data_IF_890942258700
#
_entry.id   IF_890942258700
#
_cell.length_a   1.000
_cell.length_b   1.000
_cell.length_c   1.000
_cell.angle_alpha   90.00
_cell.angle_beta   90.00
_cell.angle_gamma   90.00
#
_symmetry.space_group_name_H-M   'P 1'
#
loop_
_entity.id
_entity.type
_entity.pdbx_description
1 polymer ?
#
# COMPACT_ATOMS: atom_id res chain seq x y z
N UNK A 1 -20.32 13.77 18.66
CA UNK A 1 -18.98 14.06 19.35
C UNK A 1 -17.51 13.63 18.95
N UNK A 2 -17.52 12.81 17.39
CA UNK A 2 -16.70 12.08 16.84
C UNK A 2 -15.98 13.03 15.62
N UNK A 3 -17.11 13.69 15.08
CA UNK A 3 -16.46 15.13 14.49
C UNK A 3 -15.08 16.23 14.60
N UNK A 4 -15.43 16.38 15.86
CA UNK A 4 -14.60 17.59 16.08
C UNK A 4 -13.21 16.58 16.81
N UNK A 5 -12.81 15.69 16.71
CA UNK A 5 -11.79 15.06 16.53
C UNK A 5 -11.01 14.56 15.64
N UNK A 6 -12.12 14.21 14.44
CA UNK A 6 -11.62 14.23 13.40
C UNK A 6 -11.36 15.44 12.78
N UNK A 7 -11.71 16.56 12.79
CA UNK A 7 -11.66 18.13 12.30
C UNK A 7 -9.83 18.51 12.32
N UNK A 8 -9.60 17.94 13.81
CA UNK A 8 -8.11 18.13 14.62
C UNK A 8 -7.38 17.50 13.64
N UNK A 9 -7.47 16.26 13.05
CA UNK A 9 -6.39 15.24 12.31
C UNK A 9 -6.32 15.86 10.90
N UNK A 10 -6.89 16.46 10.66
CA UNK A 10 -6.76 17.24 9.30
C UNK A 10 -6.49 18.23 8.54
N UNK A 11 -6.15 19.30 10.43
CA UNK A 11 -5.53 20.68 10.60
C UNK A 11 -3.82 20.77 10.27
N UNK A 12 -2.96 20.28 8.57
CA UNK A 12 -2.34 20.45 8.22
C UNK A 12 -0.95 21.58 9.50
N UNK A 13 -1.88 22.60 10.31
CA UNK A 13 -0.98 23.34 11.12
C UNK A 13 -0.51 22.60 12.62
N UNK A 14 -1.26 21.13 12.46
CA UNK A 14 -1.01 20.98 13.65
C UNK A 14 -0.21 19.70 13.36
N UNK A 15 0.34 19.76 11.75
CA UNK A 15 1.85 18.42 11.87
C UNK A 15 3.04 19.35 11.38
N UNK A 16 3.48 19.43 12.33
CA UNK A 16 5.03 19.95 12.30
C UNK A 16 6.15 19.73 10.92
N UNK A 17 6.25 18.91 10.79
CA UNK A 17 6.54 18.23 9.52
C UNK A 17 6.34 18.58 8.19
N UNK A 18 4.88 18.57 8.26
CA UNK A 18 4.55 18.97 6.82
C UNK A 18 4.86 20.41 6.69
N UNK A 19 5.26 20.91 8.00
CA UNK A 19 5.05 22.72 7.68
C UNK A 19 6.64 22.84 7.30
N UNK A 20 7.30 22.05 7.69
CA UNK A 20 8.96 22.09 7.43
C UNK A 20 9.27 21.72 6.20
N UNK A 21 8.95 20.29 5.91
CA UNK A 21 9.51 19.78 4.58
C UNK A 21 9.03 20.44 3.28
N UNK A 22 7.63 20.71 3.46
CA UNK A 22 6.45 21.21 2.48
C UNK A 22 6.06 22.69 2.28
N UNK A 23 6.69 23.70 3.09
CA UNK A 23 6.61 24.79 3.00
C UNK A 23 6.48 25.49 1.67
N UNK A 24 7.42 25.23 0.82
CA UNK A 24 7.48 25.66 -0.24
C UNK A 24 6.21 25.00 -1.53
N UNK A 25 6.33 24.10 -1.35
CA UNK A 25 5.11 23.46 -2.15
C UNK A 25 3.55 23.52 -1.63
N UNK A 26 3.65 24.47 -0.69
CA UNK A 26 2.40 24.82 0.58
C UNK A 26 2.03 26.37 -0.43
N UNK A 27 2.99 27.05 -0.65
CA UNK A 27 3.02 28.47 -0.80
C UNK A 27 3.11 28.55 -2.27
N UNK A 28 3.24 27.65 -3.38
CA UNK A 28 3.22 27.51 -4.56
C UNK A 28 2.26 27.18 -5.31
N UNK A 29 1.56 26.06 -5.10
CA UNK A 29 1.36 24.98 -5.57
C UNK A 29 -0.14 25.01 -4.70
N UNK A 30 -0.66 25.34 -3.24
CA UNK A 30 -1.87 25.03 -2.55
C UNK A 30 -1.65 27.01 -1.63
N UNK A 31 -1.49 27.96 -2.12
CA UNK A 31 -1.68 28.89 -1.54
C UNK A 31 -3.44 29.21 -1.60
N UNK A 32 -4.18 28.63 -1.97
CA UNK A 32 -5.66 29.42 -2.64
C UNK A 32 -6.04 29.18 -1.45
N UNK A 33 -5.36 27.54 -0.84
CA UNK A 33 -6.34 27.00 0.53
C UNK A 33 -5.97 27.60 1.75
N UNK A 34 -4.87 27.99 1.78
CA UNK A 34 -4.22 28.53 3.20
C UNK A 34 -4.85 29.60 4.10
N UNK A 35 -5.82 30.64 2.99
CA UNK A 35 -6.65 31.25 4.18
C UNK A 35 -7.99 31.04 3.95
N UNK A 36 -8.63 29.99 3.65
CA UNK A 36 -9.57 29.35 3.91
C UNK A 36 -9.59 27.80 4.29
N UNK A 37 -8.36 27.49 5.42
CA UNK A 37 -8.19 26.47 5.62
C UNK A 37 -8.67 25.80 6.66
N UNK A 38 -10.61 25.98 6.61
CA UNK A 38 -11.26 25.55 6.95
C UNK A 38 -11.56 23.49 6.64
N UNK A 39 -10.94 22.56 7.22
CA UNK A 39 -11.33 21.22 7.08
C UNK A 39 -9.90 20.41 6.24
N UNK A 40 -8.57 20.88 6.09
CA UNK A 40 -7.90 19.60 5.89
C UNK A 40 -7.75 20.33 4.03
N UNK A 41 -8.22 21.40 3.63
CA UNK A 41 -7.71 21.56 1.86
C UNK A 41 -6.35 21.62 1.36
N UNK A 42 -5.75 22.20 2.49
CA UNK A 42 -4.23 21.85 2.13
C UNK A 42 -3.35 20.58 1.88
N UNK A 43 -3.73 19.43 2.98
CA UNK A 43 -3.28 18.27 2.85
C UNK A 43 -3.79 18.16 1.46
N UNK A 44 -5.28 18.07 1.40
CA UNK A 44 -5.82 17.37 -0.01
C UNK A 44 -5.17 17.96 -0.82
N UNK A 45 -4.82 19.07 -1.73
CA UNK A 45 -4.12 20.02 -2.14
C UNK A 45 -2.73 19.10 -2.14
N UNK A 46 -1.60 19.03 -1.16
CA UNK A 46 -0.55 18.46 -1.44
C UNK A 46 -1.03 16.92 -1.81
N UNK A 47 -1.99 16.04 -0.75
CA UNK A 47 -1.98 14.77 -1.78
C UNK A 47 -2.31 14.79 -3.39
N UNK A 48 -2.71 16.19 -3.65
CA UNK A 48 -3.28 15.88 -4.90
C UNK A 48 -2.41 16.48 -5.92
N UNK A 49 -1.29 16.90 -5.39
CA UNK A 49 -0.06 17.33 -5.93
C UNK A 49 0.37 16.28 -6.18
N UNK A 50 0.85 15.23 -4.98
CA UNK A 50 1.54 14.01 -4.73
C UNK A 50 0.92 13.19 -6.31
N UNK A 51 -0.28 13.21 -6.57
CA UNK A 51 -0.66 11.83 -7.43
C UNK A 51 -0.05 12.64 -8.97
N UNK A 52 -0.61 13.76 -8.68
CA UNK A 52 -0.21 14.76 -10.12
C UNK A 52 2.09 14.69 -10.40
N UNK A 53 2.48 14.34 -10.12
CA UNK A 53 4.04 14.61 -9.51
C UNK A 53 4.55 15.96 -9.50
N UNK A 54 3.80 17.09 -8.82
CA UNK A 54 4.17 18.08 -8.89
C UNK A 54 4.80 18.54 -7.81
N UNK A 55 4.52 17.88 -6.99
CA UNK A 55 5.99 18.19 -5.63
C UNK A 55 7.08 17.90 -6.24
N UNK A 56 8.37 19.02 -5.86
CA UNK A 56 9.37 19.08 -6.23
C UNK A 56 10.36 18.77 -5.16
N UNK A 57 10.12 18.93 -3.87
CA UNK A 57 10.56 18.60 -2.96
C UNK A 57 10.70 16.91 -2.60
N UNK A 58 11.95 16.31 -2.31
CA UNK A 58 11.59 14.70 -2.44
C UNK A 58 11.57 14.40 -1.25
N UNK A 59 11.85 15.37 0.29
CA UNK A 59 11.85 15.76 1.50
C UNK A 59 9.62 15.41 1.82
N UNK A 60 9.55 16.66 1.21
CA UNK A 60 7.96 16.87 1.02
C UNK A 60 7.32 16.02 0.62
N UNK A 61 7.72 15.02 -1.00
CA UNK A 61 7.47 14.10 -1.19
C UNK A 61 7.21 13.08 -0.32
N UNK A 62 8.32 12.50 0.43
CA UNK A 62 8.46 11.44 1.45
C UNK A 62 7.40 11.35 2.46
N UNK A 63 7.28 13.24 3.05
CA UNK A 63 6.21 13.24 4.17
C UNK A 63 5.24 12.63 3.74
N UNK A 64 4.64 13.54 2.84
CA UNK A 64 3.24 13.23 2.12
C UNK A 64 2.58 11.96 1.62
N UNK A 65 3.92 11.04 1.09
CA UNK A 65 4.11 9.44 0.43
C UNK A 65 3.47 9.08 2.05
N UNK A 66 4.72 9.02 3.54
CA UNK A 66 4.37 8.67 4.50
C UNK A 66 2.67 8.90 5.07
N UNK A 67 2.15 10.11 4.74
CA UNK A 67 0.93 10.68 5.44
C UNK A 67 -0.13 9.47 4.41
N UNK A 68 -0.21 9.96 3.15
CA UNK A 68 -0.70 8.63 2.30
C UNK A 68 -1.06 7.11 2.58
N UNK A 69 0.37 6.73 2.95
CA UNK A 69 0.35 5.40 3.44
C UNK A 69 -0.26 4.96 5.39
N UNK A 70 -0.56 5.92 6.08
CA UNK A 70 -1.09 6.54 7.05
C UNK A 70 -2.37 6.21 6.90
N UNK A 71 -2.88 6.60 6.21
CA UNK A 71 -4.08 7.12 5.74
C UNK A 71 -5.13 5.62 4.94
N UNK A 72 -4.17 4.94 5.15
CA UNK A 72 -4.48 3.09 3.94
C UNK A 72 -4.68 2.21 5.25
N UNK A 73 -4.37 2.65 6.64
CA UNK A 73 -4.86 1.90 7.74
C UNK A 73 -6.66 1.71 8.12
N UNK A 74 -6.89 3.00 8.01
CA UNK A 74 -8.85 2.59 7.73
C UNK A 74 -9.23 3.62 7.48
N UNK A 75 -10.69 3.29 6.92
CA UNK A 75 -11.10 4.25 6.12
C UNK A 75 -11.80 5.33 7.14
N UNK A 76 -11.55 5.54 8.24
CA UNK A 76 -12.05 6.93 8.95
C UNK A 76 -10.79 7.28 9.54
N UNK A 77 -9.31 7.10 9.00
CA UNK A 77 -8.46 8.09 8.65
C UNK A 77 -8.45 9.00 7.65
N UNK A 78 -9.38 8.78 6.41
CA UNK A 78 -9.63 9.60 5.75
C UNK A 78 -11.43 10.21 5.67
N UNK A 79 -11.09 10.91 6.23
CA UNK A 79 -12.61 11.20 6.58
C UNK A 79 -13.62 11.78 5.30
N UNK A 80 -12.63 12.63 4.43
CA UNK A 80 -12.90 12.94 3.20
C UNK A 80 -13.43 11.66 2.34
N UNK A 81 -12.94 10.41 1.96
CA UNK A 81 -13.29 9.73 1.67
C UNK A 81 -14.23 8.78 2.58
N UNK A 82 -14.20 8.65 3.91
CA UNK A 82 -15.48 8.03 4.59
C UNK A 82 -16.72 8.35 4.54
N UNK A 83 -16.74 9.69 4.05
CA UNK A 83 -17.98 10.14 3.64
C UNK A 83 -18.93 10.05 2.68
N UNK A 84 -17.78 10.15 1.82
CA UNK A 84 -17.88 9.77 0.40
C UNK A 84 -18.56 8.24 0.01
N UNK A 85 -17.77 7.72 0.67
CA UNK A 85 -18.69 5.78 0.57
C UNK A 85 -19.29 5.12 1.90
N UNK A 86 -19.85 6.70 2.56
CA UNK A 86 -20.07 6.29 3.81
C UNK A 86 -21.77 5.49 3.73
N UNK A 87 -22.71 5.44 2.20
CA UNK A 87 -23.84 4.86 1.90
C UNK A 87 -23.02 3.36 1.43
N UNK A 88 -21.77 3.17 0.39
CA UNK A 88 -21.85 2.25 -0.18
C UNK A 88 -20.92 1.26 1.45
N UNK A 89 -20.28 1.92 2.27
CA UNK A 89 -19.71 1.28 3.53
C UNK A 89 -20.99 0.41 4.63
N UNK A 90 -22.38 1.17 4.19
CA UNK A 90 -23.45 0.65 5.43
C UNK A 90 -24.20 -0.65 4.32
N UNK A 91 -24.28 -0.03 2.97
CA UNK A 91 -25.27 -1.62 2.09
C UNK A 91 -24.02 -2.56 1.75
N UNK A 92 -22.84 -2.27 1.38
CA UNK A 92 -21.76 -3.68 1.70
C UNK A 92 -21.02 -4.27 2.41
N UNK A 93 -20.39 -3.39 3.26
CA UNK A 93 -19.45 -3.42 3.96
C UNK A 93 -19.83 -3.61 5.62
N UNK A 94 -21.20 -3.42 5.92
CA UNK A 94 -21.89 -2.90 7.85
C UNK A 94 -21.14 -3.99 8.43
N UNK A 95 -20.99 -5.33 7.97
CA UNK A 95 -20.48 -6.60 8.89
C UNK A 95 -18.79 -6.77 8.73
N UNK A 96 -18.17 -5.52 8.46
CA UNK A 96 -16.61 -5.70 8.34
C UNK A 96 -16.63 -4.58 9.03
N UNK A 97 -15.67 -5.12 10.50
CA UNK A 97 -15.30 -5.04 11.10
C UNK A 97 -13.81 -3.57 11.17
N UNK A 98 -13.74 -2.12 11.86
CA UNK A 98 -13.07 -1.30 11.04
C UNK A 98 -11.77 -1.77 11.71
N UNK A 99 -10.79 -1.15 11.06
CA UNK A 99 -9.21 -1.38 11.37
C UNK A 99 -8.66 -2.19 10.73
N UNK A 100 -7.24 -2.30 10.39
CA UNK A 100 -6.44 -3.19 9.33
C UNK A 100 -7.22 -3.19 7.90
N UNK A 101 -7.08 -2.15 7.36
CA UNK A 101 -7.61 -1.53 6.28
C UNK A 101 -8.75 -2.24 5.66
N UNK A 102 -9.68 -3.39 6.87
CA UNK A 102 -10.72 -4.26 6.02
C UNK A 102 -12.03 -3.60 5.39
N UNK A 103 -12.51 -2.45 6.14
CA UNK A 103 -13.53 -1.65 5.06
C UNK A 103 -12.73 -1.03 3.45
N UNK A 104 -11.46 -0.73 3.61
CA UNK A 104 -11.09 -0.50 2.32
C UNK A 104 -10.81 -1.68 1.27
N UNK A 105 -10.52 -2.47 2.01
CA UNK A 105 -10.20 -4.34 1.04
C UNK A 105 -11.85 -4.18 0.64
N UNK A 106 -13.05 -4.58 1.49
CA UNK A 106 -14.19 -4.52 1.08
C UNK A 106 -14.15 -3.96 0.06
N UNK A 107 -14.02 -2.21 0.36
CA UNK A 107 -14.56 -1.52 -0.86
C UNK A 107 -13.77 -1.15 -1.99
N UNK A 108 -12.44 -1.72 -2.18
CA UNK A 108 -11.48 -1.78 -3.38
C UNK A 108 -11.87 -3.62 -3.93
N UNK A 109 -12.27 -4.36 -3.74
CA UNK A 109 -13.53 -5.69 -3.98
C UNK A 109 -14.38 -5.14 -4.72
N UNK A 110 -15.28 -4.23 -4.16
CA UNK A 110 -16.76 -4.09 -4.72
C UNK A 110 -16.25 -3.22 -6.24
N UNK A 111 -15.23 -2.36 -5.94
CA UNK A 111 -14.79 -1.02 -6.88
C UNK A 111 -14.22 -2.48 -8.43
N UNK A 112 -14.05 -3.33 -8.31
CA UNK A 112 -13.07 -4.62 -9.29
C UNK A 112 -14.50 -5.48 -9.81
N UNK A 113 -14.77 -5.74 -8.85
CA UNK A 113 -16.12 -7.16 -9.15
C UNK A 113 -17.35 -5.71 -9.70
N UNK A 114 -17.76 -4.87 -9.39
CA UNK A 114 -18.86 -4.45 -9.75
C UNK A 114 -19.02 -2.87 -8.99
N UNK A 115 -18.28 -1.76 -10.02
CA UNK A 115 -18.01 -0.78 -9.92
C UNK A 115 -19.30 0.14 -10.10
N UNK A 116 -20.12 -0.49 -11.24
CA UNK A 116 -21.56 0.90 -10.71
C UNK A 116 -22.13 0.06 -9.76
N UNK A 117 -22.51 -0.68 -9.18
CA UNK A 117 -23.24 -0.73 -7.45
C UNK A 117 -22.37 0.23 -6.60
N UNK A 118 -21.13 1.20 -6.70
CA UNK A 118 -21.02 1.78 -5.69
C UNK A 118 -21.11 3.66 -5.98
N UNK A 119 -21.70 4.30 -5.28
CA UNK A 119 -21.96 5.57 -5.95
C UNK A 119 -20.74 6.51 -6.57
N UNK A 120 -20.93 6.91 -7.60
CA UNK A 120 -20.15 7.70 -7.84
C UNK A 120 -19.35 8.36 -7.68
N UNK A 121 -19.48 9.35 -6.28
CA UNK A 121 -18.61 9.79 -5.60
C UNK A 121 -17.81 9.13 -4.81
N UNK A 122 -18.19 7.85 -4.28
CA UNK A 122 -17.22 6.99 -3.60
C UNK A 122 -16.19 6.45 -4.56
N UNK A 123 -16.71 5.88 -5.80
CA UNK A 123 -16.07 5.62 -6.81
C UNK A 123 -14.67 6.04 -7.51
N UNK A 124 -15.04 7.56 -7.79
CA UNK A 124 -14.12 8.36 -8.23
C UNK A 124 -12.92 8.73 -7.12
N UNK A 125 -13.25 8.98 -5.85
CA UNK A 125 -12.32 9.26 -4.57
C UNK A 125 -11.36 8.05 -4.15
N UNK A 126 -12.25 7.15 -4.48
CA UNK A 126 -11.94 5.71 -3.85
C UNK A 126 -10.69 5.05 -4.67
N UNK A 127 -10.78 5.25 -6.26
CA UNK A 127 -9.85 4.97 -7.57
C UNK A 127 -8.66 6.04 -7.26
N UNK A 128 -9.00 7.48 -7.22
CA UNK A 128 -7.99 8.21 -7.07
C UNK A 128 -7.22 7.76 -5.77
N UNK A 129 -7.72 7.47 -4.38
CA UNK A 129 -6.99 6.82 -3.02
C UNK A 129 -6.07 5.89 -3.46
N UNK A 130 -6.32 4.79 -4.38
CA UNK A 130 -5.98 3.47 -4.63
C UNK A 130 -4.54 3.97 -5.62
N UNK A 131 -4.72 5.23 -6.43
CA UNK A 131 -3.47 5.47 -7.06
C UNK A 131 -2.43 5.92 -6.13
N UNK A 132 -3.34 7.05 -5.64
CA UNK A 132 -2.03 7.46 -4.52
C UNK A 132 -1.53 6.47 -3.43
N UNK A 133 -2.13 5.52 -2.83
CA UNK A 133 -2.06 4.57 -2.24
C UNK A 133 -0.19 3.65 -3.02
N UNK A 134 -0.79 3.46 -4.16
CA UNK A 134 0.35 2.85 -4.78
C UNK A 134 1.50 3.88 -4.73
N UNK A 135 1.66 5.02 -5.49
CA UNK A 135 2.27 5.80 -6.03
C UNK A 135 3.15 6.06 -4.23
N UNK A 136 2.86 5.75 -3.32
CA UNK A 136 3.25 6.31 -1.67
C UNK A 136 4.08 4.80 -1.67
N UNK A 137 3.29 4.25 -1.51
CA UNK A 137 4.11 2.55 -1.52
C UNK A 137 5.11 2.36 -2.45
N UNK A 138 5.43 2.67 -3.73
CA UNK A 138 6.31 3.31 -4.33
C UNK A 138 7.67 4.08 -4.10
N UNK A 139 6.73 5.43 -3.64
CA UNK A 139 7.91 6.21 -3.22
C UNK A 139 8.38 5.53 -1.68
N UNK A 140 7.88 5.68 -0.79
CA UNK A 140 8.43 4.41 0.32
C UNK A 140 9.38 3.06 0.56
N UNK A 141 8.92 2.86 -0.76
CA UNK A 141 9.52 1.50 -1.23
C UNK A 141 11.16 1.97 -1.44
N UNK A 142 11.71 1.31 0.44
CA UNK A 142 13.10 1.75 0.18
C UNK A 142 14.27 1.25 -1.15
N UNK A 143 14.62 1.71 -1.90
CA UNK A 143 15.66 1.28 -3.03
C UNK A 143 16.14 -0.28 -2.64
N UNK A 144 16.00 -1.06 -3.04
CA UNK A 144 16.25 -2.77 -2.78
C UNK A 144 18.12 -2.68 -3.14
N UNK A 145 19.02 -2.05 -2.26
CA UNK A 145 20.38 -1.89 -2.30
C UNK A 145 20.90 -3.49 -1.60
N UNK A 146 19.74 -3.60 -1.11
CA UNK A 146 20.08 -5.18 -0.24
C UNK A 146 19.45 -6.05 -0.40
N UNK A 147 19.44 -7.00 -0.44
CA UNK A 147 19.13 -8.89 -0.58
C UNK A 147 18.65 -9.18 1.00
N UNK A 148 19.32 -8.19 2.28
CA UNK A 148 19.15 -8.82 3.09
C UNK A 148 17.89 -8.47 3.79
N UNK A 149 17.24 -7.62 2.81
CA UNK A 149 15.99 -6.81 3.91
C UNK A 149 14.58 -7.75 3.05
N UNK A 150 15.00 -8.15 2.25
CA UNK A 150 13.66 -9.58 1.41
C UNK A 150 13.76 -10.40 1.80
N UNK A 151 15.14 -10.96 2.95
CA UNK A 151 14.64 -11.67 3.76
C UNK A 151 14.24 -12.00 4.82
N UNK A 152 14.31 -10.51 5.54
CA UNK A 152 13.73 -10.17 6.40
C UNK A 152 12.24 -10.16 6.74
N UNK A 153 11.84 -9.72 5.30
CA UNK A 153 10.47 -9.89 5.21
C UNK A 153 9.53 -11.25 4.43
N UNK A 154 11.13 -12.15 4.11
CA UNK A 154 9.89 -13.78 3.56
C UNK A 154 10.27 -14.30 4.54
N UNK A 155 11.22 -14.08 5.63
CA UNK A 155 11.02 -15.26 7.04
C UNK A 155 10.32 -14.55 8.16
N UNK A 156 9.84 -13.32 7.97
CA UNK A 156 8.52 -12.94 8.67
C UNK A 156 7.38 -13.34 8.17
N UNK A 157 7.23 -13.75 6.86
CA UNK A 157 6.03 -14.02 6.47
C UNK A 157 5.35 -15.23 6.98
N UNK A 158 4.33 -15.37 7.46
CA UNK A 158 3.28 -17.11 7.61
C UNK A 158 3.96 -17.98 6.34
N UNK A 159 4.58 -17.67 5.62
CA UNK A 159 4.26 -18.47 4.42
C UNK A 159 5.65 -19.00 4.24
N UNK A 160 6.31 -18.58 5.49
CA UNK A 160 8.07 -19.26 5.41
C UNK A 160 8.45 -20.63 5.56
N UNK A 161 7.44 -21.01 6.02
CA UNK A 161 7.33 -22.65 5.91
C UNK A 161 7.00 -23.50 4.39
N UNK A 162 5.88 -22.78 3.69
CA UNK A 162 6.03 -23.09 2.30
C UNK A 162 7.17 -23.05 1.21
N UNK A 163 8.02 -21.86 1.68
CA UNK A 163 8.95 -21.82 0.76
C UNK A 163 9.88 -23.00 0.73
N UNK A 164 10.16 -22.84 2.35
CA UNK A 164 11.50 -23.65 2.69
C UNK A 164 10.70 -25.15 2.88
N UNK A 165 9.65 -25.87 2.03
CA UNK A 165 9.62 -27.18 2.13
C UNK A 165 9.45 -27.36 0.59
N UNK A 166 9.35 -26.52 -0.24
CA UNK A 166 9.35 -26.57 -1.92
C UNK A 166 11.13 -26.05 -1.97
N UNK A 167 11.88 -25.97 -1.58
CA UNK A 167 13.65 -25.47 -1.51
C UNK A 167 13.80 -27.25 -1.39
N UNK A 168 13.72 -27.82 0.03
CA UNK A 168 14.12 -28.98 0.37
C UNK A 168 13.63 -30.14 -0.47
N UNK A 169 12.47 -29.71 -1.08
CA UNK A 169 11.57 -30.66 -1.78
C UNK A 169 12.55 -30.43 -3.09
N UNK A 170 12.92 -29.83 -4.06
CA UNK A 170 13.57 -29.15 -4.93
C UNK A 170 15.13 -30.09 -4.93
N UNK A 171 15.41 -29.70 -3.92
CA UNK A 171 16.64 -29.90 -3.70
C UNK A 171 17.12 -31.33 -3.42
N UNK A 172 16.19 -32.15 -2.46
CA UNK A 172 15.89 -33.70 -2.99
C UNK A 172 15.77 -34.58 -3.98
N UNK A 173 14.75 -33.96 -5.08
CA UNK A 173 14.80 -34.44 -6.24
C UNK A 173 15.82 -34.29 -7.13
N UNK A 174 16.69 -33.27 -7.13
CA UNK A 174 17.89 -32.92 -7.86
C UNK A 174 18.69 -34.19 -7.17
N UNK A 175 18.96 -34.44 -5.92
CA UNK A 175 19.44 -35.14 -5.36
C UNK A 175 19.58 -37.10 -5.72
N UNK A 176 18.20 -37.22 -5.66
CA UNK A 176 17.53 -38.67 -5.61
C UNK A 176 18.01 -38.46 -7.54
N UNK A 177 17.35 -37.46 -8.36
CA UNK A 177 17.79 -38.55 -9.80
C UNK A 177 19.15 -38.19 -10.32
N UNK A 178 20.35 -37.64 -9.23
CA UNK A 178 21.42 -37.34 -9.41
C UNK A 178 21.72 -39.04 -9.32
N UNK A 179 21.44 -39.66 -7.94
CA UNK A 179 21.91 -40.92 -7.63
C UNK A 179 20.97 -42.04 -8.51
N UNK A 180 19.93 -42.27 -9.25
CA UNK A 180 19.21 -42.54 -10.22
C UNK A 180 20.10 -42.81 -11.44
N UNK A 181 20.55 -41.46 -11.75
CA UNK A 181 21.41 -41.45 -12.89
C UNK A 181 22.58 -42.05 -13.24
N UNK A 182 23.19 -41.93 -11.86
CA UNK A 182 25.16 -42.36 -11.59
C UNK A 182 25.16 -43.67 -11.55
N UNK A 183 23.71 -44.64 -10.79
CA UNK A 183 23.57 -46.25 -10.68
C UNK A 183 23.25 -46.69 -11.91
N UNK A 184 22.17 -45.86 -12.55
CA UNK A 184 21.92 -46.15 -14.17
C UNK A 184 23.40 -46.46 -15.06
N UNK A 185 24.18 -45.57 -14.91
CA UNK A 185 25.31 -44.95 -16.11
C UNK A 185 26.25 -46.13 -15.23
N UNK A 186 26.49 -46.42 -14.13
CA UNK A 186 27.54 -47.75 -13.75
C UNK A 186 27.56 -49.02 -14.00
N UNK A 187 25.48 -49.58 -14.32
CA UNK A 187 25.18 -50.31 -15.09
C UNK A 187 25.47 -50.51 -15.93
N UNK A 188 25.23 -49.33 -16.85
CA UNK A 188 24.99 -49.22 -18.42
C UNK A 188 26.55 -50.08 -18.96
N UNK A 189 27.61 -49.28 -17.95
CA UNK A 189 28.76 -49.39 -18.56
C UNK A 189 29.11 -50.71 -17.96
N UNK A 190 29.00 -51.40 -16.54
CA UNK A 190 29.26 -52.88 -16.54
C UNK A 190 28.74 -54.11 -17.37
N UNK A 191 27.83 -53.21 -18.07
CA UNK A 191 27.06 -54.42 -19.25
C UNK A 191 27.58 -54.49 -20.78
N UNK A 192 28.93 -52.98 -20.74
CA UNK A 192 29.26 -52.78 -22.02
C UNK A 192 31.26 -53.39 -22.02
N UNK A 193 31.31 -53.96 -21.05
CA UNK A 193 32.39 -54.58 -20.57
C UNK A 193 32.88 -56.40 -20.50
N UNK A 194 31.68 -56.32 -20.56
CA UNK A 194 31.48 -57.91 -20.63
C UNK A 194 31.24 -58.46 -22.07
#
# INVERSE_FOLDING_TARGET
MIKILQEQALNYKLNPVLQHFCKSEIQELCKKYMDADEHGQVEECLKAAFLRKQLINRECQLEVATLIAEAKADIHVDPILEMACTVDLLRYCGNVASGNARKLDCLRRLLRESPKSLEPDCRDKLQKRIEMFRNADDTLALPLEDMGQLVQQVVASPARKFFLVILMSATGLVFLTGIFLGRATKRAMGLKNK
#
